data_IF_370837274838
#
_entry.id   IF_370837274838
#
_cell.length_a   1.000
_cell.length_b   1.000
_cell.length_c   1.000
_cell.angle_alpha   90.00
_cell.angle_beta   90.00
_cell.angle_gamma   90.00
#
_symmetry.space_group_name_H-M   'P 1'
#
loop_
_entity.id
_entity.type
_entity.pdbx_description
1 polymer ?
#
# COMPACT_ATOMS: atom_id res chain seq x y z
N UNK A 1 36.76 21.34 33.10
CA UNK A 1 37.01 21.81 32.01
C UNK A 1 35.89 22.64 31.73
N UNK A 2 35.93 23.95 30.96
CA UNK A 2 35.19 25.20 30.62
C UNK A 2 33.97 24.53 30.21
N UNK A 3 33.16 25.90 30.18
CA UNK A 3 31.56 25.22 30.11
C UNK A 3 31.50 25.45 28.55
N UNK A 4 32.11 26.13 28.05
CA UNK A 4 32.30 26.03 26.34
C UNK A 4 32.97 24.80 25.91
N UNK A 5 34.31 23.76 26.91
CA UNK A 5 34.24 22.75 26.02
C UNK A 5 33.02 21.73 26.65
N UNK A 6 32.68 21.81 27.31
CA UNK A 6 31.06 21.25 27.59
C UNK A 6 30.19 21.04 26.42
N UNK A 7 30.09 22.54 25.89
CA UNK A 7 29.10 22.40 25.10
C UNK A 7 29.67 21.93 23.62
N UNK A 8 30.67 22.40 23.04
CA UNK A 8 31.66 21.69 21.82
C UNK A 8 31.84 20.82 21.78
N UNK A 9 32.40 19.51 23.16
CA UNK A 9 32.11 18.38 23.43
C UNK A 9 30.84 17.61 23.08
N UNK A 10 29.78 18.32 23.43
CA UNK A 10 28.69 17.64 23.01
C UNK A 10 28.02 17.82 21.88
N UNK A 11 28.46 18.91 21.26
CA UNK A 11 28.38 19.50 19.67
C UNK A 11 28.98 18.52 18.95
N UNK A 12 30.41 18.34 18.68
CA UNK A 12 31.60 17.28 18.30
C UNK A 12 31.06 15.85 18.24
N UNK A 13 30.03 15.31 19.23
CA UNK A 13 29.57 14.07 19.58
C UNK A 13 29.04 13.89 18.54
N UNK A 14 27.98 14.78 17.74
CA UNK A 14 27.00 14.49 16.87
C UNK A 14 27.18 15.20 15.38
N UNK A 15 28.30 15.77 15.19
CA UNK A 15 28.78 16.09 14.11
C UNK A 15 29.75 14.86 13.31
N UNK A 16 29.77 14.69 11.69
CA UNK A 16 30.28 13.46 11.09
C UNK A 16 32.15 13.75 11.46
N UNK A 17 32.80 12.65 11.44
CA UNK A 17 34.20 12.75 12.18
C UNK A 17 34.92 13.42 10.39
N UNK A 18 34.89 13.47 9.69
CA UNK A 18 35.69 14.27 8.59
C UNK A 18 36.03 15.85 8.91
N UNK A 19 34.53 16.21 9.43
CA UNK A 19 34.37 17.80 9.35
C UNK A 19 34.30 18.19 10.90
N UNK A 20 34.23 17.47 11.77
CA UNK A 20 33.89 17.63 13.25
C UNK A 20 34.87 19.03 13.92
N UNK A 21 36.39 18.43 13.68
CA UNK A 21 37.32 19.41 13.75
C UNK A 21 37.39 21.00 13.26
N UNK A 22 36.90 20.97 12.18
CA UNK A 22 37.13 22.74 11.76
C UNK A 22 35.58 23.36 12.08
N UNK A 23 34.51 22.47 12.20
CA UNK A 23 33.84 23.53 12.93
C UNK A 23 33.40 23.47 13.96
N UNK A 24 33.71 22.47 14.95
CA UNK A 24 34.31 22.98 16.49
C UNK A 24 35.08 24.24 16.37
N UNK A 25 36.17 24.31 15.71
CA UNK A 25 37.19 25.66 15.37
C UNK A 25 36.47 26.91 15.53
N UNK A 26 35.19 26.86 14.25
CA UNK A 26 35.12 27.60 13.87
C UNK A 26 33.62 28.24 14.97
N UNK A 27 32.94 27.25 15.35
CA UNK A 27 31.98 27.43 16.76
C UNK A 27 32.87 28.00 17.56
N UNK A 28 33.85 26.86 18.12
CA UNK A 28 34.75 27.79 18.95
C UNK A 28 34.99 29.44 19.08
N UNK A 29 35.75 29.84 18.09
CA UNK A 29 35.76 31.28 17.71
C UNK A 29 34.88 32.03 17.63
N UNK A 30 33.50 31.79 17.10
CA UNK A 30 32.14 32.41 17.36
C UNK A 30 31.74 32.81 18.96
N UNK A 31 31.92 31.56 19.58
CA UNK A 31 31.23 31.67 21.04
C UNK A 31 32.18 32.71 21.59
N UNK A 32 33.61 32.81 21.47
CA UNK A 32 34.53 33.76 22.11
C UNK A 32 34.72 34.78 21.64
N UNK A 33 34.37 35.29 20.52
CA UNK A 33 33.83 36.35 19.95
C UNK A 33 32.84 37.28 20.70
N UNK A 34 31.48 36.04 20.91
CA UNK A 34 30.22 36.58 21.49
C UNK A 34 30.96 36.49 22.62
N UNK A 35 31.78 36.25 23.64
CA UNK A 35 31.94 36.10 25.00
C UNK A 35 32.57 37.58 25.23
N UNK A 36 33.98 38.04 24.26
CA UNK A 36 34.65 39.48 24.36
C UNK A 36 33.70 40.19 24.24
N UNK A 37 32.53 40.08 23.07
CA UNK A 37 31.77 41.34 22.80
C UNK A 37 31.01 42.03 23.64
N UNK A 38 30.58 40.78 24.74
CA UNK A 38 29.43 41.33 25.74
C UNK A 38 30.51 41.59 27.16
N UNK A 39 31.77 41.36 27.08
CA UNK A 39 32.94 41.42 28.24
C UNK A 39 33.24 43.23 28.15
N UNK A 40 33.23 43.35 26.59
CA UNK A 40 33.89 44.74 26.02
C UNK A 40 32.18 45.88 26.64
N UNK A 41 31.23 45.48 26.00
CA UNK A 41 30.03 45.90 26.39
C UNK A 41 29.17 46.14 28.42
N UNK A 42 30.41 45.15 28.83
CA UNK A 42 30.10 45.25 30.55
C UNK A 42 31.22 46.21 31.35
N UNK A 43 32.71 46.16 30.65
CA UNK A 43 33.50 46.83 30.64
C UNK A 43 34.01 45.03 32.35
N UNK A 44 33.70 44.22 32.17
CA UNK A 44 33.78 43.29 33.01
C UNK A 44 33.74 41.98 32.61
N UNK A 45 34.89 40.75 33.31
CA UNK A 45 34.32 39.28 32.77
C UNK A 45 33.16 38.71 32.84
N UNK A 46 32.98 37.81 32.11
CA UNK A 46 31.06 37.42 32.02
C UNK A 46 31.53 36.12 33.29
N UNK A 47 30.14 36.34 34.25
CA UNK A 47 30.05 35.28 34.83
C UNK A 47 29.79 34.27 34.53
N UNK A 48 29.36 32.85 35.15
CA UNK A 48 29.54 31.76 34.51
C UNK A 48 28.13 31.59 33.73
N UNK A 49 26.77 32.07 34.85
CA UNK A 49 25.23 32.50 34.29
C UNK A 49 25.17 33.11 32.42
N UNK A 50 26.02 34.55 33.10
CA UNK A 50 25.99 34.94 31.57
C UNK A 50 26.49 34.29 30.16
N UNK A 51 27.67 33.52 30.58
CA UNK A 51 28.06 32.44 29.59
C UNK A 51 27.10 31.39 28.94
N UNK A 52 26.11 31.24 30.30
CA UNK A 52 25.54 29.83 29.87
C UNK A 52 24.34 30.50 29.21
N UNK A 53 23.85 31.86 29.16
CA UNK A 53 22.82 32.47 28.65
C UNK A 53 22.94 32.74 27.30
N UNK A 54 24.26 33.02 26.74
CA UNK A 54 24.85 32.88 25.68
C UNK A 54 24.95 31.71 24.87
N UNK A 55 25.60 30.79 25.30
CA UNK A 55 25.62 29.32 24.52
C UNK A 55 23.90 28.92 24.95
N UNK A 56 22.59 29.57 25.20
CA UNK A 56 21.44 29.19 25.05
C UNK A 56 20.81 30.02 24.16
N UNK A 57 21.51 31.26 23.88
CA UNK A 57 20.92 31.63 22.60
C UNK A 57 21.40 31.60 21.36
N UNK A 58 22.72 30.51 21.31
CA UNK A 58 23.08 29.85 20.33
C UNK A 58 22.39 28.33 19.95
N UNK A 59 22.06 27.93 20.99
CA UNK A 59 21.24 27.02 20.82
C UNK A 59 21.39 25.31 21.53
N UNK A 60 20.67 24.53 21.92
CA UNK A 60 20.81 23.05 22.31
C UNK A 60 21.81 22.31 21.05
N UNK A 61 23.44 22.33 21.56
CA UNK A 61 23.76 21.58 20.94
C UNK A 61 23.51 20.53 20.08
N UNK A 62 22.46 19.76 20.20
CA UNK A 62 22.08 18.83 19.35
C UNK A 62 20.99 19.37 18.41
N UNK A 63 20.59 20.74 17.81
CA UNK A 63 20.34 21.62 16.79
C UNK A 63 21.01 22.43 16.08
N UNK A 64 22.08 22.39 16.99
CA UNK A 64 23.28 23.25 16.32
C UNK A 64 24.11 22.63 15.61
N UNK A 65 24.67 21.31 15.79
CA UNK A 65 25.05 20.01 15.13
C UNK A 65 24.28 19.69 14.07
N UNK A 66 22.79 19.63 14.37
CA UNK A 66 21.90 18.88 12.90
C UNK A 66 22.58 19.88 11.73
N UNK A 67 22.66 21.28 11.98
CA UNK A 67 22.50 22.62 10.89
C UNK A 67 23.82 22.08 9.77
N UNK A 68 25.13 21.12 10.55
CA UNK A 68 26.04 20.40 9.84
C UNK A 68 25.94 19.26 8.73
N UNK A 69 25.01 18.36 9.42
CA UNK A 69 24.80 17.31 8.75
C UNK A 69 24.25 16.71 7.59
N UNK A 70 25.13 16.05 6.79
CA UNK A 70 24.95 15.39 5.81
C UNK A 70 23.99 14.99 4.76
N UNK A 71 22.94 15.25 5.72
CA UNK A 71 21.45 14.46 4.91
C UNK A 71 20.22 14.64 5.51
N UNK A 72 19.39 14.53 4.83
CA UNK A 72 18.07 14.61 5.41
C UNK A 72 17.43 14.16 7.15
N UNK A 73 17.74 15.05 7.83
CA UNK A 73 17.14 14.97 8.85
C UNK A 73 15.46 14.61 9.26
N UNK A 74 15.14 14.53 8.86
CA UNK A 74 13.30 14.06 8.70
C UNK A 74 13.18 12.83 7.90
N UNK A 75 12.14 12.05 8.74
CA UNK A 75 11.75 10.38 8.64
C UNK A 75 11.02 10.35 6.94
N UNK A 76 10.25 11.27 6.85
CA UNK A 76 9.89 12.11 5.98
C UNK A 76 9.93 13.27 5.57
N UNK A 77 10.64 13.98 4.81
CA UNK A 77 10.58 15.33 4.31
C UNK A 77 9.35 15.83 3.82
N UNK A 78 9.13 17.28 3.77
CA UNK A 78 8.31 18.33 3.50
C UNK A 78 7.87 18.00 1.77
N UNK A 79 8.78 17.36 1.50
CA UNK A 79 8.25 17.04 -0.24
C UNK A 79 7.68 15.86 -0.30
N UNK A 80 7.85 14.87 0.46
CA UNK A 80 7.48 13.39 0.43
C UNK A 80 6.14 13.34 1.54
N UNK A 81 5.94 13.89 2.10
CA UNK A 81 5.20 14.37 3.64
C UNK A 81 3.59 13.94 2.56
N UNK A 82 3.10 14.72 1.78
CA UNK A 82 1.98 15.05 1.32
C UNK A 82 1.73 13.59 0.90
N UNK A 83 2.38 13.04 -0.13
CA UNK A 83 2.49 12.02 -0.83
C UNK A 83 2.32 10.45 0.35
N UNK A 84 3.08 10.29 0.98
CA UNK A 84 3.22 9.26 2.04
C UNK A 84 1.52 9.77 2.91
N UNK A 85 0.91 10.59 3.00
CA UNK A 85 -0.19 10.96 3.96
C UNK A 85 -1.54 10.26 2.99
N UNK A 86 -1.31 10.83 1.71
CA UNK A 86 -2.45 9.85 0.90
C UNK A 86 -2.14 8.59 0.60
N UNK A 87 -1.10 8.01 0.36
CA UNK A 87 -0.80 6.76 0.52
C UNK A 87 -1.26 6.25 1.53
N UNK A 88 -1.36 6.57 2.93
CA UNK A 88 -1.43 6.36 4.16
C UNK A 88 -3.32 6.15 4.41
N UNK A 89 -3.43 7.61 3.92
CA UNK A 89 -5.09 7.54 4.26
C UNK A 89 -6.03 6.69 3.07
N UNK A 90 -5.63 6.53 1.66
CA UNK A 90 -5.82 5.62 0.74
C UNK A 90 -6.05 3.83 1.30
N UNK A 91 -4.75 3.90 1.98
CA UNK A 91 -4.38 1.82 2.34
C UNK A 91 -5.39 1.95 3.64
N UNK A 92 -5.54 2.92 4.46
CA UNK A 92 -6.26 2.81 5.67
C UNK A 92 -7.74 2.46 5.25
N UNK A 93 -8.33 3.04 4.38
CA UNK A 93 -9.64 3.50 3.84
C UNK A 93 -10.05 1.83 3.34
N UNK A 94 -8.76 1.20 2.65
CA UNK A 94 -8.97 -0.17 1.89
C UNK A 94 -9.03 -1.10 3.17
N UNK A 95 -8.08 -0.70 4.18
CA UNK A 95 -8.16 -1.45 5.35
C UNK A 95 -9.09 -2.12 6.04
N UNK A 96 -9.98 -0.78 6.53
CA UNK A 96 -11.31 -1.04 7.00
C UNK A 96 -12.65 -1.64 5.98
N UNK A 97 -12.09 -1.30 4.42
CA UNK A 97 -12.96 -2.01 3.83
C UNK A 97 -13.32 -3.11 3.89
N UNK A 98 -11.73 -4.33 3.74
CA UNK A 98 -11.56 -5.53 3.88
C UNK A 98 -12.45 -6.30 5.31
N UNK A 99 -12.14 -5.18 6.71
CA UNK A 99 -12.36 -5.48 7.59
C UNK A 99 -13.86 -5.73 7.54
N UNK A 100 -14.41 -4.39 7.44
CA UNK A 100 -15.82 -4.86 7.55
C UNK A 100 -16.48 -5.63 6.42
N UNK A 101 -15.98 -5.88 5.08
CA UNK A 101 -16.83 -7.53 4.36
C UNK A 101 -16.28 -8.52 5.30
N UNK A 102 -15.18 -8.51 5.64
CA UNK A 102 -14.92 -9.84 6.79
C UNK A 102 -16.18 -9.29 8.23
N UNK A 103 -15.98 -9.20 8.76
CA UNK A 103 -17.18 -8.90 10.06
C UNK A 103 -18.69 -9.35 9.02
N UNK A 104 -19.65 -8.77 8.06
CA UNK A 104 -20.31 -8.83 7.47
C UNK A 104 -20.41 -10.34 7.56
N UNK A 105 -19.17 -10.81 6.15
CA UNK A 105 -19.64 -12.65 5.87
C UNK A 105 -19.75 -13.43 7.33
N UNK A 106 -18.67 -12.74 8.58
CA UNK A 106 -18.89 -13.73 9.58
C UNK A 106 -20.31 -14.12 10.36
N UNK A 107 -20.91 -12.51 10.26
CA UNK A 107 -22.08 -12.30 10.62
C UNK A 107 -23.08 -13.45 9.95
N UNK A 108 -23.14 -12.83 8.48
CA UNK A 108 -24.04 -13.75 7.60
C UNK A 108 -24.37 -15.47 8.03
N UNK A 109 -22.63 -15.50 7.87
CA UNK A 109 -22.24 -17.06 7.71
C UNK A 109 -23.10 -18.14 9.35
N UNK A 110 -22.72 -17.05 10.45
CA UNK A 110 -23.35 -17.49 11.70
C UNK A 110 -22.11 -18.25 12.53
N UNK A 111 -20.96 -17.94 12.57
CA UNK A 111 -20.00 -19.16 12.61
C UNK A 111 -19.42 -18.26 14.39
N UNK A 112 -19.46 -16.95 14.46
CA UNK A 112 -19.49 -16.34 15.86
C UNK A 112 -20.23 -15.35 16.07
N UNK A 113 -20.58 -15.34 17.22
CA UNK A 113 -21.29 -13.81 18.08
C UNK A 113 -21.18 -12.41 17.84
N UNK A 114 -22.37 -12.02 17.16
CA UNK A 114 -21.48 -10.46 16.32
C UNK A 114 -20.89 -9.96 17.19
N UNK A 115 -20.75 -9.68 18.80
CA UNK A 115 -19.72 -8.64 19.34
C UNK A 115 -18.63 -9.22 19.39
N UNK A 116 -17.80 -10.46 18.96
CA UNK A 116 -16.90 -11.73 18.89
C UNK A 116 -16.34 -11.03 17.61
N UNK A 117 -17.08 -11.22 16.50
CA UNK A 117 -16.74 -10.73 15.17
C UNK A 117 -16.38 -9.12 15.14
N UNK A 118 -17.23 -8.60 15.44
CA UNK A 118 -16.89 -6.75 15.65
C UNK A 118 -15.63 -6.95 16.22
N UNK A 119 -15.37 -7.30 18.00
CA UNK A 119 -14.08 -7.43 18.25
C UNK A 119 -12.68 -7.89 17.24
N UNK A 120 -12.99 -8.67 16.72
CA UNK A 120 -11.88 -9.22 15.80
C UNK A 120 -12.24 -8.31 14.62
N UNK A 121 -12.84 -8.03 14.19
CA UNK A 121 -12.13 -6.84 13.09
C UNK A 121 -11.51 -5.83 13.53
N UNK A 122 -12.10 -4.98 14.64
CA UNK A 122 -11.78 -4.05 15.01
C UNK A 122 -10.07 -4.13 15.09
N UNK A 123 -9.44 -5.30 16.17
CA UNK A 123 -8.16 -5.82 16.71
C UNK A 123 -7.30 -6.05 15.06
N UNK A 124 -7.83 -6.79 13.98
CA UNK A 124 -7.72 -6.72 12.70
C UNK A 124 -7.12 -5.31 12.07
N UNK A 125 -8.03 -4.28 12.22
CA UNK A 125 -8.14 -3.03 11.57
C UNK A 125 -6.89 -2.31 12.34
N UNK A 126 -6.67 -2.88 14.29
CA UNK A 126 -5.85 -1.73 14.09
C UNK A 126 -4.65 -2.28 14.08
N UNK A 127 -4.06 -3.70 14.20
CA UNK A 127 -2.85 -4.05 13.95
C UNK A 127 -2.43 -4.07 12.76
N UNK A 128 -3.12 -3.77 11.49
CA UNK A 128 -3.15 -3.34 9.96
C UNK A 128 -2.88 -2.04 9.77
N UNK A 129 -3.45 -1.35 10.31
CA UNK A 129 -3.21 0.47 10.28
C UNK A 129 -1.53 0.74 11.03
N UNK A 130 -1.48 0.17 12.05
CA UNK A 130 0.14 0.06 12.54
C UNK A 130 0.77 -0.37 11.53
N UNK A 131 0.83 -1.46 10.81
CA UNK A 131 1.62 -2.24 10.15
C UNK A 131 2.01 -1.49 8.88
N UNK A 132 0.74 -0.87 8.17
CA UNK A 132 0.47 -0.44 7.16
C UNK A 132 1.40 0.85 7.12
N UNK A 133 1.28 1.67 8.23
CA UNK A 133 1.76 3.13 8.47
C UNK A 133 3.13 2.62 8.92
N UNK A 134 4.11 1.65 9.38
CA UNK A 134 4.83 1.25 9.64
C UNK A 134 5.96 1.27 8.16
N UNK A 135 5.64 0.36 7.44
CA UNK A 135 6.02 0.36 6.07
C UNK A 135 5.89 1.41 5.01
N UNK A 136 4.49 1.85 5.41
CA UNK A 136 4.52 3.29 4.52
C UNK A 136 5.48 4.17 4.79
N UNK A 137 6.01 4.57 6.09
CA UNK A 137 7.08 5.19 6.42
C UNK A 137 8.39 4.64 6.22
N UNK A 138 8.12 3.49 6.58
CA UNK A 138 9.89 3.07 6.10
C UNK A 138 10.24 3.10 4.55
N UNK A 139 8.87 3.12 3.79
CA UNK A 139 8.99 3.23 2.45
C UNK A 139 9.48 4.55 1.93
N UNK A 140 9.01 5.26 2.96
CA UNK A 140 9.38 7.12 2.93
C UNK A 140 10.68 6.91 3.09
N UNK A 141 10.87 6.70 4.43
CA UNK A 141 12.57 6.74 4.54
C UNK A 141 13.44 6.59 3.46
N UNK A 142 13.28 5.45 3.28
CA UNK A 142 13.98 4.98 2.21
C UNK A 142 14.42 5.89 0.84
N UNK A 143 12.86 6.01 0.52
CA UNK A 143 12.98 6.83 -0.61
C UNK A 143 13.97 8.31 -0.45
N UNK A 144 13.68 9.21 0.63
CA UNK A 144 13.77 10.16 1.69
C UNK A 144 15.71 10.31 1.46
N UNK A 145 16.24 9.11 1.58
CA UNK A 145 17.77 8.93 1.84
C UNK A 145 18.20 8.97 0.39
N UNK A 146 17.82 8.77 -1.22
CA UNK A 146 17.88 8.36 -2.33
C UNK A 146 18.09 10.10 -2.77
N UNK A 147 19.64 10.05 -3.33
CA UNK A 147 19.66 11.65 -4.44
C UNK A 147 18.84 12.11 -4.94
N UNK A 148 18.26 11.03 -5.94
CA UNK A 148 16.95 10.77 -6.82
C UNK A 148 16.11 10.81 -6.23
N UNK A 149 14.77 11.43 -6.39
CA UNK A 149 13.65 11.00 -5.86
C UNK A 149 12.93 10.21 -7.05
N UNK A 150 11.86 8.96 -7.21
CA UNK A 150 11.39 8.50 -8.01
C UNK A 150 10.74 9.73 -8.73
N UNK A 151 10.47 8.96 -10.54
CA UNK A 151 9.91 10.26 -11.37
C UNK A 151 8.37 10.58 -11.09
N UNK A 152 7.94 9.51 -10.57
CA UNK A 152 6.63 10.09 -10.22
C UNK A 152 6.26 10.95 -9.41
N UNK A 153 7.17 11.92 -8.39
CA UNK A 153 7.17 12.75 -7.81
C UNK A 153 7.54 13.80 -8.47
N UNK A 154 8.43 13.44 -9.75
CA UNK A 154 9.28 14.61 -10.34
C UNK A 154 8.29 14.94 -11.78
N UNK A 155 7.81 14.47 -11.99
CA UNK A 155 7.28 14.14 -13.78
C UNK A 155 6.00 13.98 -13.25
N UNK A 156 4.96 14.48 -12.56
CA UNK A 156 4.04 14.45 -12.70
C UNK A 156 3.09 15.69 -13.67
N UNK A 157 2.36 14.93 -14.37
CA UNK A 157 1.53 15.87 -15.49
C UNK A 157 -0.04 16.56 -14.87
N UNK A 158 -0.42 17.67 -15.71
CA UNK A 158 -1.47 17.66 -15.14
C UNK A 158 -2.71 17.16 -15.56
N UNK A 159 -2.45 16.22 -16.32
CA UNK A 159 -3.42 15.48 -17.00
C UNK A 159 -3.76 14.09 -16.00
N UNK A 160 -2.76 13.76 -15.17
CA UNK A 160 -3.24 12.64 -14.43
C UNK A 160 -3.84 13.06 -12.60
N UNK A 161 -3.55 14.48 -12.62
CA UNK A 161 -4.09 15.07 -11.34
C UNK A 161 -5.76 14.14 -10.88
N UNK A 162 -6.47 14.01 -11.68
CA UNK A 162 -7.61 13.18 -11.39
C UNK A 162 -7.80 12.23 -10.03
N UNK A 163 -6.34 11.27 -9.70
CA UNK A 163 -6.64 10.66 -8.61
C UNK A 163 -6.42 11.26 -7.58
N UNK A 164 -5.65 12.16 -7.35
CA UNK A 164 -5.89 13.44 -6.13
C UNK A 164 -7.45 14.11 -5.70
N UNK A 165 -8.37 14.20 -6.65
CA UNK A 165 -9.57 14.62 -6.08
C UNK A 165 -10.35 13.60 -5.97
N UNK A 166 -9.96 12.26 -5.90
CA UNK A 166 -10.59 11.27 -5.18
C UNK A 166 -10.38 11.19 -3.91
N UNK A 167 -9.07 11.70 -3.60
CA UNK A 167 -8.77 11.60 -2.09
C UNK A 167 -8.86 13.14 -1.47
N UNK A 168 -9.46 13.80 -1.81
CA UNK A 168 -9.72 15.48 -1.68
C UNK A 168 -11.26 15.34 -1.22
N UNK A 169 -11.86 14.19 -1.24
CA UNK A 169 -13.54 13.69 -1.16
C UNK A 169 -13.45 13.15 0.39
N UNK A 170 -12.38 13.10 0.86
CA UNK A 170 -12.06 12.58 2.41
C UNK A 170 -11.69 13.05 3.20
N UNK A 171 -11.64 14.55 3.29
CA UNK A 171 -10.76 15.31 4.04
C UNK A 171 -11.50 15.28 5.46
N UNK A 172 -11.23 15.85 6.56
CA UNK A 172 -11.67 16.01 7.41
C UNK A 172 -12.77 16.44 7.78
N UNK A 173 -13.20 17.59 7.20
CA UNK A 173 -14.36 18.42 7.27
C UNK A 173 -15.62 17.92 6.08
N UNK A 174 -15.25 17.19 5.36
CA UNK A 174 -16.42 16.06 4.80
C UNK A 174 -16.71 15.22 5.77
N UNK A 175 -15.77 14.73 6.55
CA UNK A 175 -16.26 13.45 7.19
C UNK A 175 -17.70 14.24 8.15
N UNK A 176 -16.61 15.40 8.95
CA UNK A 176 -16.94 16.34 10.05
C UNK A 176 -18.90 16.56 9.39
N UNK A 177 -18.51 17.10 8.37
CA UNK A 177 -20.27 17.46 7.37
C UNK A 177 -21.15 16.12 7.36
N UNK A 178 -20.55 15.08 6.87
CA UNK A 178 -21.40 14.08 7.12
C UNK A 178 -21.94 13.63 8.50
N UNK A 179 -20.97 13.34 9.47
CA UNK A 179 -21.58 12.81 10.83
C UNK A 179 -22.38 13.96 11.11
N UNK A 180 -22.06 15.47 11.64
CA UNK A 180 -23.05 16.21 11.76
C UNK A 180 -24.30 17.00 10.75
N UNK A 181 -24.06 16.81 9.44
CA UNK A 181 -25.25 17.62 8.50
C UNK A 181 -26.00 16.02 7.79
N UNK A 182 -25.06 15.32 8.42
CA UNK A 182 -25.53 13.94 7.41
C UNK A 182 -25.76 13.99 5.61
N UNK A 183 -25.03 15.02 5.13
CA UNK A 183 -24.87 15.18 4.31
C UNK A 183 -23.47 14.21 3.74
N UNK A 184 -23.51 13.04 3.43
CA UNK A 184 -22.87 12.28 2.55
C UNK A 184 -22.92 12.36 1.07
N UNK A 185 -22.84 12.99 0.18
CA UNK A 185 -23.19 13.42 -1.13
C UNK A 185 -22.01 14.03 -1.79
N UNK A 186 -20.92 13.48 -2.42
CA UNK A 186 -20.24 13.70 -3.43
C UNK A 186 -20.68 14.83 -4.47
N UNK A 187 -19.95 16.08 -4.23
CA UNK A 187 -20.35 17.14 -4.98
C UNK A 187 -19.18 16.68 -6.24
N UNK A 188 -18.98 15.98 -6.82
CA UNK A 188 -18.12 16.26 -7.95
C UNK A 188 -19.15 15.82 -9.14
N UNK A 189 -19.04 17.02 -10.25
CA UNK A 189 -19.77 16.11 -11.53
C UNK A 189 -19.38 15.52 -12.42
N UNK A 190 -20.06 14.18 -12.56
CA UNK A 190 -19.83 13.69 -13.58
C UNK A 190 -19.44 13.35 -14.49
N UNK A 191 -17.99 13.55 -14.77
CA UNK A 191 -17.07 13.95 -16.16
C UNK A 191 -16.38 12.28 -16.06
N UNK A 192 -16.88 12.03 -17.07
CA UNK A 192 -16.33 10.38 -17.28
C UNK A 192 -14.90 10.19 -17.48
N UNK A 193 -14.83 9.27 -16.29
CA UNK A 193 -14.15 8.16 -16.25
C UNK A 193 -12.77 8.45 -17.22
N UNK A 194 -11.98 8.82 -17.35
CA UNK A 194 -10.63 8.78 -18.38
C UNK A 194 -9.48 7.88 -17.79
N UNK A 195 -9.12 6.66 -18.77
CA UNK A 195 -8.34 5.95 -17.90
C UNK A 195 -6.96 6.55 -17.57
N UNK A 196 -6.34 5.78 -16.27
CA UNK A 196 -4.99 5.46 -16.06
C UNK A 196 -3.98 5.12 -17.12
N UNK A 197 -2.70 6.38 -17.13
CA UNK A 197 -1.76 6.30 -17.76
C UNK A 197 -1.25 4.90 -18.27
N UNK A 198 -0.74 4.06 -19.20
CA UNK A 198 -0.34 2.64 -19.39
C UNK A 198 0.67 2.75 -18.59
N UNK A 199 1.89 3.41 -18.24
CA UNK A 199 2.63 3.47 -17.00
C UNK A 199 2.23 3.10 -15.43
N UNK A 200 0.96 4.31 -15.37
CA UNK A 200 0.76 4.21 -13.74
C UNK A 200 -0.35 2.64 -13.79
N UNK A 201 -0.82 2.68 -14.33
CA UNK A 201 -1.94 1.15 -14.63
C UNK A 201 -0.41 0.25 -14.24
N UNK A 202 0.65 0.38 -14.79
CA UNK A 202 1.34 -1.30 -14.69
C UNK A 202 1.69 -1.25 -13.08
N UNK A 203 2.13 0.17 -13.01
CA UNK A 203 3.14 0.39 -11.25
C UNK A 203 2.27 0.33 -10.62
N UNK A 204 0.52 0.67 -10.88
CA UNK A 204 -0.50 0.08 -9.47
C UNK A 204 -0.67 -0.85 -9.41
N UNK A 205 -0.57 -1.94 -10.99
CA UNK A 205 -0.51 -3.37 -10.22
C UNK A 205 0.22 -4.28 -9.88
N UNK A 206 1.84 -3.47 -10.48
CA UNK A 206 3.12 -4.17 -9.75
C UNK A 206 3.00 -3.79 -8.36
N UNK A 207 2.76 -2.88 -7.80
CA UNK A 207 2.41 -2.62 -6.16
C UNK A 207 1.37 -3.28 -5.69
N UNK A 208 0.21 -3.37 -6.14
CA UNK A 208 -0.75 -4.19 -6.24
C UNK A 208 -0.39 -5.73 -5.63
N UNK A 209 -0.44 -6.37 -6.60
CA UNK A 209 0.34 -7.72 -6.83
C UNK A 209 1.54 -8.24 -5.43
N UNK A 210 2.54 -7.07 -5.39
CA UNK A 210 3.65 -6.68 -4.43
C UNK A 210 3.09 -6.99 -2.80
N UNK A 211 1.61 -6.48 -2.86
CA UNK A 211 0.78 -6.27 -1.07
C UNK A 211 0.74 -7.76 -1.36
N UNK A 212 -0.48 -8.29 -2.38
CA UNK A 212 -0.64 -9.51 -2.26
C UNK A 212 0.18 -10.45 -2.06
N UNK A 213 0.83 -10.66 -2.84
CA UNK A 213 2.23 -11.78 -2.28
C UNK A 213 2.83 -11.38 -0.65
N UNK A 214 3.01 -10.12 -0.42
CA UNK A 214 3.33 -9.94 0.78
C UNK A 214 2.24 -10.61 1.99
N UNK A 215 0.86 -10.33 1.35
CA UNK A 215 -0.19 -11.00 2.40
C UNK A 215 0.08 -12.37 2.36
N UNK A 216 -0.18 -12.73 1.20
CA UNK A 216 -0.30 -14.43 1.00
C UNK A 216 1.25 -15.28 1.30
N UNK A 217 2.21 -14.79 2.00
CA UNK A 217 3.47 -14.94 2.40
C UNK A 217 3.08 -15.11 3.80
N UNK A 218 2.12 -13.89 4.59
CA UNK A 218 2.38 -13.88 5.79
C UNK A 218 3.10 -12.99 6.15
N UNK A 219 4.00 -12.45 5.22
CA UNK A 219 4.93 -11.15 6.02
C UNK A 219 4.35 -9.57 5.69
N UNK A 220 2.89 -9.62 5.30
CA UNK A 220 2.29 -8.37 5.76
C UNK A 220 1.11 -8.77 6.34
N UNK A 221 0.64 -8.21 7.59
CA UNK A 221 -0.32 -8.76 8.71
C UNK A 221 -1.49 -7.70 8.26
N UNK A 222 -2.15 -7.76 7.11
CA UNK A 222 -2.98 -6.72 6.72
C UNK A 222 -4.21 -7.20 7.69
N UNK A 223 -4.37 -8.26 8.08
CA UNK A 223 -5.52 -9.11 8.69
C UNK A 223 -4.42 -10.30 9.46
N UNK A 224 -4.87 -10.88 10.64
CA UNK A 224 -4.69 -12.32 10.89
C UNK A 224 -5.14 -13.19 10.47
N UNK A 225 -5.84 -12.77 9.13
CA UNK A 225 -6.79 -14.00 7.97
C UNK A 225 -5.53 -14.16 7.31
N UNK A 226 -4.78 -15.10 7.92
CA UNK A 226 -4.31 -16.17 6.43
C UNK A 226 -5.21 -16.79 5.64
N UNK A 227 -5.12 -17.87 4.62
CA UNK A 227 -6.36 -18.01 3.91
C UNK A 227 -6.89 -18.93 4.51
N UNK A 228 -6.18 -19.80 5.57
CA UNK A 228 -6.05 -20.86 6.54
C UNK A 228 -7.75 -20.71 7.56
N UNK A 229 -7.69 -19.15 8.22
CA UNK A 229 -8.59 -18.61 9.06
C UNK A 229 -9.91 -18.12 8.73
N UNK A 230 -9.75 -18.51 7.40
CA UNK A 230 -11.03 -17.41 6.36
C UNK A 230 -12.17 -18.49 6.33
N UNK A 231 -11.97 -19.83 6.07
CA UNK A 231 -12.80 -21.09 6.24
C UNK A 231 -13.88 -21.33 7.48
N UNK A 232 -15.21 -21.34 7.56
CA UNK A 232 -15.90 -21.63 8.72
C UNK A 232 -16.83 -22.99 8.35
N UNK A 233 -17.53 -23.84 9.01
CA UNK A 233 -18.19 -24.70 8.76
C UNK A 233 -19.78 -24.09 8.44
N UNK A 234 -19.51 -24.35 7.18
CA UNK A 234 -21.22 -23.72 6.27
C UNK A 234 -22.12 -24.82 5.90
N UNK A 235 -23.24 -24.76 6.41
CA UNK A 235 -24.26 -25.67 5.89
C UNK A 235 -23.57 -27.26 6.04
N UNK A 236 -23.11 -27.39 7.00
CA UNK A 236 -22.05 -28.85 7.38
C UNK A 236 -20.97 -29.20 6.50
N UNK A 237 -20.63 -28.04 5.64
CA UNK A 237 -19.14 -28.41 4.85
C UNK A 237 -18.10 -27.52 5.67
N UNK A 238 -17.26 -28.01 5.75
CA UNK A 238 -16.12 -27.99 6.60
C UNK A 238 -14.61 -26.86 4.91
N UNK A 239 -15.28 -25.69 5.18
CA UNK A 239 -14.35 -24.98 4.12
C UNK A 239 -13.22 -24.22 4.89
N UNK A 240 -12.88 -24.54 6.04
CA UNK A 240 -11.60 -24.34 6.88
C UNK A 240 -10.33 -25.49 6.13
N UNK A 241 -10.91 -26.64 6.44
CA UNK A 241 -10.02 -27.41 6.22
C UNK A 241 -9.87 -27.83 4.29
N UNK A 242 -10.68 -27.63 3.51
CA UNK A 242 -10.69 -27.23 2.27
C UNK A 242 -9.88 -25.94 1.76
N UNK A 243 -9.94 -24.68 2.34
CA UNK A 243 -9.40 -23.65 2.37
C UNK A 243 -7.60 -23.57 2.42
N UNK A 244 -7.43 -24.30 3.69
CA UNK A 244 -5.93 -24.72 3.93
C UNK A 244 -5.17 -25.61 3.29
N UNK A 245 -6.08 -26.66 2.41
CA UNK A 245 -5.20 -27.80 1.50
C UNK A 245 -5.23 -27.19 0.36
N UNK A 246 -6.26 -26.11 -0.43
CA UNK A 246 -5.82 -25.51 -1.42
C UNK A 246 -4.34 -24.23 -1.34
N UNK A 247 -4.57 -23.36 -0.09
CA UNK A 247 -3.22 -23.26 0.61
C UNK A 247 -2.39 -23.80 0.42
N UNK A 248 -1.99 -24.93 0.87
CA UNK A 248 -0.84 -25.46 0.88
C UNK A 248 -0.35 -25.89 -0.38
N UNK A 249 -1.21 -26.41 -0.97
CA UNK A 249 -1.43 -26.97 -2.31
C UNK A 249 -0.77 -25.58 -3.35
N UNK A 250 -1.10 -24.73 -3.80
CA UNK A 250 -1.03 -23.45 -4.05
C UNK A 250 -0.08 -22.18 -3.29
N UNK A 251 0.63 -22.54 -2.23
CA UNK A 251 1.32 -21.14 -1.59
C UNK A 251 2.88 -21.35 -2.72
N UNK A 252 3.39 -22.32 -3.19
CA UNK A 252 4.69 -21.97 -4.15
C UNK A 252 3.89 -21.13 -5.58
N UNK A 253 3.15 -22.16 -6.25
CA UNK A 253 2.35 -21.48 -7.68
C UNK A 253 1.83 -20.32 -7.29
N UNK A 254 1.20 -19.54 -6.02
CA UNK A 254 0.96 -18.25 -6.12
C UNK A 254 2.26 -17.50 -6.04
N UNK A 255 3.52 -17.94 -5.20
CA UNK A 255 4.21 -16.89 -5.25
C UNK A 255 4.98 -16.45 -6.50
N UNK A 256 5.42 -17.51 -7.00
CA UNK A 256 6.29 -17.67 -8.74
C UNK A 256 4.91 -16.99 -9.69
N UNK A 257 4.06 -17.21 -9.52
CA UNK A 257 2.73 -16.28 -10.44
C UNK A 257 2.66 -15.33 -10.36
N UNK A 258 2.49 -14.24 -9.12
CA UNK A 258 2.81 -13.24 -8.51
C UNK A 258 4.55 -12.35 -8.82
N UNK A 259 5.02 -13.18 -8.59
CA UNK A 259 6.06 -12.69 -8.62
C UNK A 259 6.77 -12.63 -10.52
N UNK A 260 6.63 -13.27 -10.91
CA UNK A 260 6.27 -12.79 -12.84
C UNK A 260 5.48 -12.03 -12.79
N UNK A 261 4.16 -11.73 -12.32
CA UNK A 261 3.31 -11.00 -12.36
C UNK A 261 3.87 -9.70 -12.40
N UNK A 262 4.37 -9.21 -10.91
CA UNK A 262 5.06 -7.91 -10.61
C UNK A 262 6.04 -7.60 -11.85
N UNK A 263 7.07 -8.70 -11.97
CA UNK A 263 8.04 -8.80 -12.62
C UNK A 263 7.80 -7.88 -13.92
N UNK A 264 6.25 -8.63 -14.59
CA UNK A 264 6.12 -8.67 -16.31
C UNK A 264 5.69 -6.95 -15.89
N UNK A 265 4.83 -6.27 -14.68
CA UNK A 265 4.22 -5.09 -14.61
C UNK A 265 5.74 -3.89 -14.93
N UNK A 266 6.65 -4.35 -14.43
CA UNK A 266 7.73 -3.45 -13.59
C UNK A 266 7.98 -3.86 -15.59
N UNK A 267 8.54 -4.54 -16.33
CA UNK A 267 8.68 -4.74 -17.69
C UNK A 267 7.92 -3.52 -18.26
N UNK A 268 6.98 -4.14 -18.45
CA UNK A 268 5.45 -3.12 -19.00
C UNK A 268 5.28 -1.47 -18.49
N UNK A 269 5.99 -0.91 -17.14
CA UNK A 269 5.92 0.29 -16.69
C UNK A 269 7.18 0.61 -17.89
N UNK A 270 8.35 -0.13 -17.81
CA UNK A 270 9.67 0.56 -18.60
C UNK A 270 9.78 0.42 -20.07
N UNK A 271 8.84 -0.47 -20.78
CA UNK A 271 8.21 -0.52 -22.42
C UNK A 271 6.63 -0.14 -22.38
N UNK A 272 6.58 1.17 -22.43
CA UNK A 272 4.80 1.18 -22.37
C UNK A 272 4.34 1.41 -23.63
N UNK A 273 5.24 1.12 -25.46
CA UNK A 273 5.01 1.40 -25.79
C UNK A 273 4.78 0.10 -26.90
N UNK A 274 5.05 -1.48 -25.90
CA UNK A 274 4.99 -3.02 -26.55
C UNK A 274 3.51 -3.11 -26.34
N UNK A 275 3.01 -2.86 -27.63
CA UNK A 275 2.11 -3.60 -27.66
C UNK A 275 1.66 -5.42 -27.93
N UNK A 276 2.89 -6.51 -28.55
CA UNK A 276 2.35 -7.07 -28.41
C UNK A 276 3.40 -8.37 -27.52
N UNK A 277 4.12 -7.29 -26.70
CA UNK A 277 4.63 -7.86 -25.22
C UNK A 277 3.63 -7.66 -24.01
N UNK A 278 2.90 -6.88 -24.13
CA UNK A 278 1.64 -6.56 -23.07
C UNK A 278 0.83 -7.94 -24.31
N UNK A 279 0.42 -7.97 -25.05
CA UNK A 279 -0.81 -9.32 -25.50
C UNK A 279 -0.52 -10.28 -24.97
N UNK A 280 1.02 -10.86 -25.20
CA UNK A 280 1.60 -11.87 -24.52
C UNK A 280 1.88 -12.13 -23.16
N UNK A 281 2.15 -11.36 -22.66
CA UNK A 281 1.66 -11.12 -21.05
C UNK A 281 0.19 -11.56 -20.92
N UNK A 282 -0.68 -11.02 -21.49
CA UNK A 282 -2.03 -11.50 -21.06
C UNK A 282 -2.78 -12.52 -21.18
N UNK A 283 -1.85 -13.12 -22.44
CA UNK A 283 -2.15 -14.38 -23.00
C UNK A 283 -1.39 -15.22 -21.91
N UNK A 284 -0.26 -15.13 -21.47
CA UNK A 284 0.13 -16.07 -20.43
C UNK A 284 -0.49 -16.27 -19.13
N UNK A 285 -0.61 -15.31 -18.42
CA UNK A 285 -1.25 -14.86 -17.12
C UNK A 285 -2.73 -15.47 -17.28
N UNK A 286 -3.58 -15.37 -19.02
CA UNK A 286 -4.65 -15.38 -18.86
C UNK A 286 -4.91 -17.00 -18.66
N UNK A 287 -4.33 -17.61 -19.25
CA UNK A 287 -4.10 -19.33 -19.68
C UNK A 287 -3.94 -19.69 -18.12
N UNK A 288 -2.70 -19.00 -17.19
CA UNK A 288 -2.46 -19.59 -15.70
C UNK A 288 -3.85 -19.22 -14.77
N UNK A 289 -4.35 -18.08 -15.25
CA UNK A 289 -5.46 -18.03 -14.42
C UNK A 289 -6.41 -19.03 -14.90
N UNK A 290 -6.84 -19.00 -16.01
CA UNK A 290 -7.61 -20.60 -16.36
C UNK A 290 -7.40 -22.05 -15.95
N UNK A 291 -5.59 -22.52 -16.21
CA UNK A 291 -5.75 -23.59 -15.47
C UNK A 291 -5.89 -23.47 -13.98
N UNK A 292 -5.66 -22.22 -13.48
CA UNK A 292 -5.98 -22.39 -11.84
C UNK A 292 -7.54 -22.91 -11.50
N UNK A 293 -8.61 -22.30 -12.66
CA UNK A 293 -9.60 -22.16 -12.54
C UNK A 293 -10.73 -23.74 -12.76
N UNK A 294 -10.15 -24.13 -14.22
CA UNK A 294 -9.73 -25.14 -13.68
C UNK A 294 -9.82 -26.68 -13.37
N UNK A 295 -8.38 -26.31 -12.35
CA UNK A 295 -8.03 -27.02 -11.27
C UNK A 295 -8.97 -26.95 -10.17
N UNK A 296 -9.58 -25.60 -9.51
CA UNK A 296 -10.17 -25.43 -8.48
C UNK A 296 -11.41 -26.31 -9.41
N UNK A 297 -12.56 -26.00 -10.78
CA UNK A 297 -13.31 -27.13 -10.57
C UNK A 297 -13.27 -28.49 -10.99
N UNK A 298 -12.28 -29.16 -10.77
CA UNK A 298 -12.36 -30.78 -11.43
C UNK A 298 -11.11 -31.37 -10.37
N UNK A 299 -10.29 -30.76 -9.68
CA UNK A 299 -8.99 -31.62 -8.62
C UNK A 299 -9.08 -30.87 -7.77
N UNK A 300 -9.59 -29.80 -7.34
CA UNK A 300 -9.00 -28.92 -6.28
C UNK A 300 -10.22 -29.71 -5.31
N UNK A 301 -9.57 -29.92 -3.32
CA UNK A 301 -10.73 -29.97 -2.71
C UNK A 301 -11.71 -28.96 -2.75
N UNK A 302 -12.06 -27.97 -3.12
CA UNK A 302 -13.38 -27.56 -3.61
C UNK A 302 -14.86 -28.12 -4.41
N UNK A 303 -13.59 -28.95 -5.78
CA UNK A 303 -14.58 -29.44 -6.51
C UNK A 303 -15.77 -30.53 -6.07
N UNK A 304 -15.61 -30.61 -4.69
CA UNK A 304 -16.71 -32.11 -4.21
C UNK A 304 -17.85 -30.74 -4.07
N UNK A 305 -17.52 -29.76 -3.88
CA UNK A 305 -18.70 -28.78 -3.00
C UNK A 305 -19.27 -27.98 -4.85
N UNK A 306 -18.34 -27.68 -5.60
CA UNK A 306 -18.44 -26.49 -6.61
C UNK A 306 -18.78 -27.10 -8.00
N UNK A 307 -18.33 -28.34 -7.95
CA UNK A 307 -18.22 -29.33 -9.32
C UNK A 307 -19.86 -29.49 -9.55
N UNK A 308 -20.29 -29.08 -10.98
CA UNK A 308 -21.19 -30.02 -11.68
C UNK A 308 -20.74 -30.49 -13.19
N UNK A 309 -21.48 -31.65 -13.32
CA UNK A 309 -20.73 -32.31 -14.43
C UNK A 309 -21.55 -32.03 -15.77
N UNK A 310 -22.94 -31.34 -15.44
CA UNK A 310 -23.97 -31.20 -16.96
C UNK A 310 -23.80 -29.62 -16.64
N UNK A 311 -24.26 -29.17 -17.90
CA UNK A 311 -24.97 -27.36 -17.75
C UNK A 311 -26.28 -27.69 -17.41
N UNK A 312 -27.28 -28.96 -17.64
CA UNK A 312 -28.28 -28.71 -17.12
C UNK A 312 -28.64 -28.82 -14.96
N UNK A 313 -27.88 -29.58 -14.92
CA UNK A 313 -27.87 -29.65 -13.34
C UNK A 313 -27.09 -27.95 -12.96
N UNK A 314 -26.26 -27.79 -13.67
CA UNK A 314 -25.54 -25.86 -13.14
C UNK A 314 -26.68 -24.90 -13.54
N UNK A 315 -27.41 -25.02 -14.54
CA UNK A 315 -28.67 -24.06 -14.96
C UNK A 315 -30.08 -24.53 -13.96
N UNK A 316 -30.11 -25.86 -13.36
CA UNK A 316 -31.04 -26.24 -12.23
C UNK A 316 -30.33 -25.86 -10.65
N UNK A 317 -29.20 -25.80 -10.76
CA UNK A 317 -28.79 -25.75 -9.39
C UNK A 317 -28.91 -23.86 -9.11
N UNK A 318 -28.86 -23.18 -10.03
CA UNK A 318 -29.33 -22.03 -10.03
C UNK A 318 -30.42 -21.27 -9.79
N UNK A 319 -31.22 -22.22 -10.90
CA UNK A 319 -32.81 -22.07 -10.77
C UNK A 319 -33.42 -22.28 -9.31
N UNK A 320 -33.10 -23.14 -8.85
CA UNK A 320 -33.53 -23.67 -7.36
C UNK A 320 -33.20 -22.59 -6.28
N UNK A 321 -32.02 -22.55 -6.37
CA UNK A 321 -31.12 -21.15 -5.80
C UNK A 321 -32.12 -19.88 -5.69
N UNK A 322 -32.73 -19.29 -6.88
CA UNK A 322 -33.14 -18.15 -7.34
C UNK A 322 -34.70 -18.44 -6.23
N UNK A 323 -35.41 -19.61 -6.50
CA UNK A 323 -36.72 -20.10 -6.51
C UNK A 323 -37.23 -19.66 -5.29
N UNK A 324 -35.78 -20.40 -4.19
CA UNK A 324 -35.84 -20.40 -2.76
C UNK A 324 -35.19 -19.25 -2.15
N UNK A 325 -34.70 -17.96 -3.03
CA UNK A 325 -34.19 -17.04 -2.35
C UNK A 325 -33.24 -16.99 -1.45
N UNK A 326 -32.91 -17.73 -1.60
CA UNK A 326 -31.20 -18.36 -0.88
C UNK A 326 -30.35 -18.27 -1.18
N UNK A 327 -28.84 -17.95 -1.54
CA UNK A 327 -28.23 -18.06 -1.89
C UNK A 327 -26.86 -18.85 -1.67
N UNK A 328 -26.83 -20.21 -1.59
CA UNK A 328 -25.92 -21.10 -0.44
C UNK A 328 -24.24 -20.85 -0.90
N UNK A 329 -23.51 -20.76 0.02
CA UNK A 329 -22.32 -20.85 -0.51
C UNK A 329 -21.43 -21.36 -1.82
N UNK A 330 -21.71 -23.00 -1.40
CA UNK A 330 -21.56 -23.54 -2.47
C UNK A 330 -21.60 -23.42 -4.22
N UNK A 331 -22.90 -22.64 -4.46
CA UNK A 331 -23.18 -22.00 -5.37
C UNK A 331 -22.44 -20.60 -5.95
N UNK A 332 -22.43 -20.09 -4.95
CA UNK A 332 -21.90 -18.84 -5.21
C UNK A 332 -20.19 -19.01 -5.30
N UNK A 333 -19.68 -19.85 -4.86
CA UNK A 333 -18.54 -20.43 -5.18
C UNK A 333 -18.37 -21.34 -6.99
N UNK A 334 -19.08 -21.98 -7.00
CA UNK A 334 -19.61 -22.53 -8.09
C UNK A 334 -19.25 -21.11 -9.39
N UNK A 335 -20.61 -20.31 -9.01
CA UNK A 335 -19.86 -18.70 -9.97
C UNK A 335 -18.90 -18.13 -10.39
N UNK A 336 -18.27 -17.83 -9.08
CA UNK A 336 -17.18 -17.09 -8.88
C UNK A 336 -15.84 -18.30 -10.01
N UNK A 337 -15.90 -19.25 -10.01
CA UNK A 337 -14.95 -20.49 -10.53
C UNK A 337 -15.61 -20.33 -11.84
N UNK A 338 -16.85 -20.41 -12.58
CA UNK A 338 -17.12 -20.24 -13.65
C UNK A 338 -16.65 -19.20 -14.33
N UNK A 339 -17.33 -18.48 -13.84
CA UNK A 339 -16.91 -16.53 -14.66
C UNK A 339 -15.67 -16.67 -14.68
N UNK A 340 -14.92 -17.07 -13.54
CA UNK A 340 -13.28 -16.63 -13.59
C UNK A 340 -13.15 -17.07 -14.74
N UNK A 341 -13.33 -18.87 -15.13
CA UNK A 341 -12.94 -19.29 -15.72
C UNK A 341 -13.19 -18.25 -17.23
N UNK A 342 -14.23 -18.04 -17.52
CA UNK A 342 -14.16 -17.64 -18.53
C UNK A 342 -13.71 -15.80 -18.74
N UNK A 343 -13.73 -15.07 -18.00
CA UNK A 343 -12.72 -14.43 -17.78
C UNK A 343 -11.56 -14.51 -18.25
N UNK A 344 -11.13 -15.27 -17.95
CA UNK A 344 -9.88 -16.24 -18.16
C UNK A 344 -9.50 -16.62 -19.74
N UNK A 345 -10.81 -17.14 -19.84
CA UNK A 345 -10.61 -16.83 -21.69
C UNK A 345 -10.95 -16.15 -22.53
N UNK A 346 -10.97 -15.13 -21.91
CA UNK A 346 -11.78 -13.85 -22.75
C UNK A 346 -10.53 -13.02 -22.81
N UNK A 347 -9.48 -13.30 -21.97
CA UNK A 347 -8.44 -12.26 -21.56
C UNK A 347 -7.22 -12.68 -22.11
N UNK A 348 -7.54 -14.57 -22.69
CA UNK A 348 -6.40 -14.86 -23.49
C UNK A 348 -6.75 -14.48 -25.24
N UNK A 349 -8.02 -14.87 -25.52
CA UNK A 349 -8.52 -14.41 -26.82
C UNK A 349 -8.07 -12.90 -27.23
N UNK A 350 -8.77 -11.97 -26.01
CA UNK A 350 -7.97 -10.97 -26.01
C UNK A 350 -6.76 -10.33 -26.90
N UNK A 351 -6.24 -11.08 -25.63
CA UNK A 351 -4.56 -11.04 -26.15
C UNK A 351 -4.14 -11.39 -27.48
N UNK A 352 -4.66 -12.91 -27.72
CA UNK A 352 -4.16 -13.43 -29.27
C UNK A 352 -4.83 -11.76 -30.32
N UNK A 353 -6.28 -11.78 -30.01
CA UNK A 353 -6.52 -10.56 -31.06
C UNK A 353 -5.36 -9.65 -31.04
N UNK A 354 -5.09 -8.82 -29.60
CA UNK A 354 -3.99 -7.98 -30.31
C UNK A 354 -2.67 -8.60 -30.55
N UNK A 355 -2.34 -9.72 -30.58
CA UNK A 355 -0.94 -9.88 -30.67
C UNK A 355 -0.98 -10.24 -32.63
N UNK A 356 -2.37 -10.54 -33.12
CA UNK A 356 -2.46 -10.52 -34.27
C UNK A 356 -2.70 -9.38 -35.19
N UNK A 357 -3.68 -8.44 -34.54
CA UNK A 357 -3.88 -6.97 -34.95
C UNK A 357 -2.82 -6.14 -34.95
N UNK A 358 -1.61 -5.90 -33.88
CA UNK A 358 -1.00 -5.03 -33.63
C UNK A 358 -1.67 -3.77 -32.70
N UNK A 359 -2.94 -3.75 -32.52
CA UNK A 359 -3.17 -2.91 -32.41
C UNK A 359 -4.45 -2.90 -30.67
N UNK A 360 -3.91 -1.86 -30.03
CA UNK A 360 -4.48 -1.91 -28.38
C UNK A 360 -5.08 -1.11 -28.58
N UNK A 361 -6.52 -1.03 -28.06
CA UNK A 361 -7.42 0.00 -27.93
C UNK A 361 -7.24 0.93 -26.62
N UNK A 362 -6.36 0.61 -25.90
CA UNK A 362 -6.15 0.90 -24.38
C UNK A 362 -4.76 1.41 -24.34
N UNK A 363 -4.14 2.12 -25.53
CA UNK A 363 -3.06 3.05 -25.85
C UNK A 363 -3.19 4.05 -26.46
N UNK A 364 -2.41 5.00 -26.24
CA UNK A 364 -2.76 5.85 -27.76
C UNK A 364 -2.37 5.93 -29.23
N UNK A 365 -3.16 6.04 -29.74
CA UNK A 365 -3.10 5.80 -31.49
C UNK A 365 -1.31 6.94 -31.48
N UNK A 366 -0.65 6.66 -32.25
CA UNK A 366 0.51 6.61 -32.71
C UNK A 366 0.04 7.13 -33.88
N UNK A 367 0.40 8.67 -33.90
CA UNK A 367 -0.26 9.53 -35.34
C UNK A 367 1.11 9.95 -36.18
#
# INVERSE_FOLDING_TARGET
MDLIDRYLNAVAAQLPQSQRADIVAELRDMILNRFEEKEEALGRPLTEAEQEDILRDIGHPLVVAARYGSGPQHVVGPELFPWWMFGVKAGLIVVVAIAVLGVLVRIIVGDVDTAQAIGQGFRSVFNSAITLIGFATLAAFIIERQKEKPSFLREWRVKDLGLFEFGGGLNAEAVQRGLTEGDWGPKTGRRGRRGASPVGRAIASAVGWAVVLLWWVGWLPVTHTTPETFGAVVGGVDYATMMGQIHALLYWPVIAFGLLRVLFDLMRAARPDGVRFTALGDIGFGAAEGALFGWLWLYSPLSKVIFVPTIEAFVDRIRTTVENGWWPLPTVLMLCVAFGFLHAVSKVIGGAIRLTTGVDRRLPKVD
#
